data_IF_080983540689
#
_entry.id   IF_080983540689
#
_cell.length_a   1.000
_cell.length_b   1.000
_cell.length_c   1.000
_cell.angle_alpha   90.00
_cell.angle_beta   90.00
_cell.angle_gamma   90.00
#
_symmetry.space_group_name_H-M   'P 1'
#
loop_
_entity.id
_entity.type
_entity.pdbx_description
1 polymer ?
#
# COMPACT_ATOMS: atom_id res chain seq x y z
N UNK A 1 96.37 -50.92 23.52
CA UNK A 1 96.15 -50.23 22.35
C UNK A 1 95.18 -51.03 21.67
N UNK A 2 94.04 -50.21 21.01
CA UNK A 2 93.01 -49.94 19.78
C UNK A 2 91.85 -51.37 20.74
N UNK A 3 90.51 -50.31 20.77
CA UNK A 3 89.66 -49.58 19.78
C UNK A 3 88.88 -50.59 19.21
N UNK A 4 87.47 -50.41 19.84
CA UNK A 4 86.11 -51.30 19.40
C UNK A 4 85.67 -50.48 18.61
N UNK A 5 85.27 -50.72 16.75
CA UNK A 5 84.78 -50.17 16.51
C UNK A 5 82.79 -49.68 16.13
N UNK A 6 82.57 -48.48 15.97
CA UNK A 6 81.24 -48.20 16.09
C UNK A 6 80.27 -48.51 15.10
N UNK A 7 79.30 -48.45 15.37
CA UNK A 7 78.20 -48.72 14.25
C UNK A 7 77.57 -47.49 13.79
N UNK A 8 77.61 -47.85 12.55
CA UNK A 8 76.75 -46.57 12.08
C UNK A 8 75.56 -46.48 11.65
N UNK A 9 74.63 -45.61 12.05
CA UNK A 9 73.28 -45.45 11.83
C UNK A 9 73.01 -45.26 10.17
N UNK A 10 72.10 -46.15 9.82
CA UNK A 10 71.24 -46.22 8.39
C UNK A 10 69.95 -45.13 8.81
N UNK A 11 70.43 -43.79 8.23
CA UNK A 11 68.99 -43.20 8.02
C UNK A 11 67.73 -43.75 7.11
N UNK A 12 67.42 -43.77 7.60
CA UNK A 12 65.53 -44.08 6.87
C UNK A 12 65.55 -43.14 6.41
N UNK A 13 65.31 -42.81 5.17
CA UNK A 13 64.53 -41.77 4.46
C UNK A 13 63.31 -42.20 4.41
N UNK A 14 63.18 -40.52 4.88
CA UNK A 14 61.55 -40.22 5.14
C UNK A 14 61.16 -39.26 3.54
N UNK A 15 60.51 -40.47 2.83
CA UNK A 15 59.75 -40.33 2.05
C UNK A 15 58.88 -38.63 2.65
N UNK A 16 59.43 -37.48 2.35
CA UNK A 16 58.94 -36.07 2.41
C UNK A 16 57.20 -36.11 1.73
N UNK A 17 56.33 -36.87 2.59
CA UNK A 17 55.12 -36.14 1.94
C UNK A 17 54.70 -34.88 2.13
N UNK A 18 55.08 -33.85 1.11
CA UNK A 18 55.01 -32.44 1.13
C UNK A 18 53.70 -32.02 1.96
N UNK A 19 53.62 -31.40 3.18
CA UNK A 19 52.46 -31.40 4.04
C UNK A 19 51.58 -30.85 3.72
N UNK A 20 50.70 -32.16 3.17
CA UNK A 20 49.22 -31.53 2.55
C UNK A 20 47.91 -31.31 3.70
N UNK A 21 48.62 -30.67 4.59
CA UNK A 21 47.96 -30.36 5.77
C UNK A 21 47.02 -29.14 5.47
N UNK A 22 48.04 -28.16 4.26
CA UNK A 22 47.53 -26.71 3.75
C UNK A 22 46.01 -27.37 2.86
N UNK A 23 46.20 -28.72 2.15
CA UNK A 23 44.89 -28.97 1.35
C UNK A 23 43.98 -29.47 1.89
N UNK A 24 44.30 -30.04 3.27
CA UNK A 24 43.14 -30.45 4.22
C UNK A 24 42.25 -29.04 4.79
N UNK A 25 42.56 -27.82 5.05
CA UNK A 25 42.64 -26.25 5.40
C UNK A 25 41.26 -25.94 4.11
N UNK A 26 41.96 -25.95 3.18
CA UNK A 26 41.48 -25.43 1.63
C UNK A 26 40.54 -26.26 1.17
N UNK A 27 40.56 -27.58 1.39
CA UNK A 27 39.16 -28.75 1.30
C UNK A 27 38.18 -28.10 2.30
N UNK A 28 38.32 -27.85 3.73
CA UNK A 28 37.50 -27.32 4.52
C UNK A 28 36.47 -25.89 3.86
N UNK A 29 37.49 -24.80 3.58
CA UNK A 29 36.88 -23.77 3.23
C UNK A 29 36.01 -23.69 2.09
N UNK A 30 36.22 -24.78 1.43
CA UNK A 30 35.34 -24.92 -0.19
C UNK A 30 34.16 -25.62 0.45
N UNK A 31 34.03 -26.78 1.17
CA UNK A 31 32.85 -26.96 1.69
C UNK A 31 32.08 -26.69 2.03
N UNK A 32 32.46 -25.45 3.36
CA UNK A 32 32.21 -24.17 4.25
C UNK A 32 31.13 -23.90 2.68
N UNK A 33 32.18 -23.20 1.98
CA UNK A 33 31.86 -22.37 0.61
C UNK A 33 30.21 -22.74 -0.13
N UNK A 34 30.89 -24.32 -0.48
CA UNK A 34 29.88 -25.11 -1.20
C UNK A 34 28.52 -24.99 -0.14
N UNK A 35 28.73 -25.60 0.68
CA UNK A 35 27.19 -25.85 2.18
C UNK A 35 26.62 -24.35 2.06
N UNK A 36 27.02 -23.15 2.03
CA UNK A 36 26.90 -22.01 2.12
C UNK A 36 26.11 -21.56 0.86
N UNK A 37 26.54 -21.94 -0.56
CA UNK A 37 26.20 -21.66 -1.52
C UNK A 37 24.62 -22.64 -1.94
N UNK A 38 24.53 -23.19 -1.79
CA UNK A 38 23.64 -24.46 -1.44
C UNK A 38 22.52 -24.05 -0.64
N UNK A 39 22.77 -23.46 0.70
CA UNK A 39 21.42 -23.02 1.31
C UNK A 39 21.60 -21.58 1.12
N UNK A 40 22.07 -20.89 0.50
CA UNK A 40 21.57 -19.34 -0.08
C UNK A 40 20.75 -19.89 -1.54
N UNK A 41 20.83 -20.95 -2.41
CA UNK A 41 20.17 -21.41 -3.42
C UNK A 41 19.23 -21.60 -2.98
N UNK A 42 19.11 -22.65 -2.00
CA UNK A 42 17.62 -23.02 -1.28
C UNK A 42 16.62 -21.88 -0.89
N UNK A 43 17.45 -20.67 -0.54
CA UNK A 43 16.27 -19.30 -0.40
C UNK A 43 16.15 -18.42 -1.43
N UNK A 44 17.18 -18.84 -2.83
CA UNK A 44 16.83 -17.88 -3.50
C UNK A 44 15.82 -18.45 -4.60
N UNK A 45 15.01 -19.38 -4.35
CA UNK A 45 13.74 -19.70 -5.25
C UNK A 45 12.77 -19.85 -3.64
N UNK A 46 12.91 -18.38 -3.54
CA UNK A 46 11.30 -18.36 -2.91
C UNK A 46 9.98 -18.51 -3.98
N UNK A 47 9.39 -20.16 -4.07
CA UNK A 47 8.47 -20.23 -4.96
C UNK A 47 7.55 -19.67 -4.35
N UNK A 48 6.87 -18.57 -5.75
CA UNK A 48 5.53 -17.94 -5.43
C UNK A 48 4.42 -18.49 -5.20
N UNK A 49 4.19 -19.66 -5.55
CA UNK A 49 3.35 -20.49 -5.53
C UNK A 49 3.26 -21.10 -3.55
N UNK A 50 4.46 -21.37 -3.16
CA UNK A 50 4.35 -22.02 -1.85
C UNK A 50 3.99 -20.76 -0.88
N UNK A 51 4.48 -19.38 -1.18
CA UNK A 51 4.46 -18.28 -0.57
C UNK A 51 2.50 -18.03 -0.61
N UNK A 52 1.92 -18.07 -1.61
CA UNK A 52 0.67 -18.05 -2.03
C UNK A 52 -0.18 -18.72 -1.11
N UNK A 53 0.62 -20.51 -1.24
CA UNK A 53 -0.09 -21.01 -0.26
C UNK A 53 -0.38 -20.62 1.01
N UNK A 54 0.98 -20.51 1.63
CA UNK A 54 1.47 -20.24 3.19
C UNK A 54 0.05 -19.29 3.65
N UNK A 55 0.25 -18.42 2.59
CA UNK A 55 -0.29 -16.86 2.38
C UNK A 55 -2.21 -17.11 2.96
N UNK A 56 -2.17 -17.82 2.02
CA UNK A 56 -3.69 -18.72 2.23
C UNK A 56 -4.02 -19.71 3.74
N UNK A 57 -3.17 -20.68 3.45
CA UNK A 57 -3.33 -21.43 4.97
C UNK A 57 -3.71 -20.46 6.22
N UNK A 58 -2.41 -19.36 6.75
CA UNK A 58 -2.58 -18.91 7.35
C UNK A 58 -4.12 -17.88 7.66
N UNK A 59 -4.61 -17.32 6.17
CA UNK A 59 -5.85 -16.75 6.63
C UNK A 59 -6.95 -17.69 6.65
N UNK A 60 -6.78 -18.81 6.44
CA UNK A 60 -7.91 -19.90 6.87
C UNK A 60 -7.66 -20.13 8.59
N UNK A 61 -6.44 -20.09 8.88
CA UNK A 61 -6.30 -20.67 10.41
C UNK A 61 -6.79 -19.30 11.06
N UNK A 62 -6.84 -17.91 10.99
CA UNK A 62 -6.82 -17.30 11.54
C UNK A 62 -7.97 -16.55 11.71
N UNK A 63 -8.80 -17.71 11.02
CA UNK A 63 -10.51 -17.82 11.53
C UNK A 63 -11.15 -16.61 10.84
N UNK A 64 -10.90 -16.59 9.36
CA UNK A 64 -11.90 -15.48 8.45
C UNK A 64 -12.92 -16.83 8.02
N UNK A 65 -14.25 -16.98 9.02
CA UNK A 65 -15.06 -17.42 8.36
C UNK A 65 -15.36 -17.08 6.90
N UNK A 66 -15.64 -18.18 5.74
CA UNK A 66 -16.59 -17.66 4.48
C UNK A 66 -17.34 -16.57 4.73
N UNK A 67 -17.07 -14.90 4.23
CA UNK A 67 -17.47 -14.14 4.18
C UNK A 67 -17.64 -14.50 2.93
N UNK A 68 -19.37 -14.26 1.38
CA UNK A 68 -18.85 -14.10 0.16
C UNK A 68 -18.52 -12.90 -0.24
N UNK A 69 -17.96 -11.93 0.59
CA UNK A 69 -17.56 -10.94 0.09
C UNK A 69 -16.39 -10.93 -0.63
N UNK A 70 -15.90 -11.28 -1.97
CA UNK A 70 -14.88 -10.66 -2.66
C UNK A 70 -13.79 -10.37 -2.22
N UNK A 71 -12.57 -11.04 -1.37
CA UNK A 71 -11.62 -9.83 -1.02
C UNK A 71 -11.02 -9.51 -2.17
N UNK A 72 -10.86 -8.39 -2.72
CA UNK A 72 -9.95 -7.44 -4.00
C UNK A 72 -8.48 -7.09 -3.73
N UNK A 73 -8.41 -8.10 -2.61
CA UNK A 73 -7.07 -7.43 -2.27
C UNK A 73 -6.07 -8.69 -2.28
N UNK A 74 -6.15 -9.29 -3.29
CA UNK A 74 -5.66 -10.81 -4.05
C UNK A 74 -5.57 -10.90 -5.60
N UNK A 75 -5.02 -10.62 -6.56
CA UNK A 75 -5.54 -10.92 -7.64
C UNK A 75 -6.18 -12.31 -7.86
N UNK A 76 -7.30 -12.07 -8.48
CA UNK A 76 -8.14 -13.25 -9.38
C UNK A 76 -6.66 -14.37 -9.95
N UNK A 77 -6.64 -15.18 -9.26
CA UNK A 77 -5.84 -16.46 -9.48
C UNK A 77 -6.87 -17.18 -10.65
N UNK A 78 -7.09 -16.33 -11.63
CA UNK A 78 -7.50 -17.51 -12.80
C UNK A 78 -6.84 -18.48 -13.54
N UNK A 79 -7.62 -19.96 -12.81
CA UNK A 79 -7.05 -21.18 -13.43
C UNK A 79 -6.85 -21.01 -14.79
N UNK A 80 -5.66 -21.49 -15.06
CA UNK A 80 -4.52 -21.46 -16.45
C UNK A 80 -5.65 -21.92 -17.28
N UNK A 81 -6.67 -22.64 -17.05
CA UNK A 81 -8.02 -23.36 -17.84
C UNK A 81 -8.96 -22.47 -18.41
N UNK A 82 -9.20 -21.45 -17.18
CA UNK A 82 -10.36 -20.57 -17.86
C UNK A 82 -9.72 -19.17 -18.42
N UNK A 83 -8.34 -19.11 -18.91
CA UNK A 83 -7.68 -18.25 -19.70
C UNK A 83 -8.23 -18.47 -21.37
N UNK A 84 -9.19 -17.92 -21.65
CA UNK A 84 -9.65 -17.96 -22.76
C UNK A 84 -8.81 -16.93 -23.43
N UNK A 85 -8.11 -16.91 -24.53
CA UNK A 85 -7.06 -16.60 -24.96
C UNK A 85 -7.55 -15.06 -26.12
N UNK A 86 -8.61 -14.37 -25.57
CA UNK A 86 -9.56 -13.75 -25.91
C UNK A 86 -10.02 -12.80 -25.48
N UNK A 87 -9.66 -12.91 -23.68
CA UNK A 87 -9.69 -12.13 -22.68
C UNK A 87 -8.81 -10.87 -22.77
N UNK A 88 -8.63 -9.71 -23.17
CA UNK A 88 -7.95 -8.83 -22.87
C UNK A 88 -8.43 -8.03 -21.65
N UNK A 89 -7.83 -8.59 -20.52
CA UNK A 89 -7.48 -7.84 -18.97
C UNK A 89 -7.57 -6.34 -19.24
N UNK A 90 -8.71 -5.73 -18.56
CA UNK A 90 -7.99 -3.93 -18.82
C UNK A 90 -6.30 -3.75 -18.35
N UNK A 91 -5.98 -3.13 -18.75
CA UNK A 91 -4.44 -2.18 -18.36
C UNK A 91 -4.64 -2.24 -17.27
N UNK A 92 -3.30 -2.22 -16.36
CA UNK A 92 -3.43 -1.08 -14.70
C UNK A 92 -3.68 0.60 -14.95
N UNK A 93 -2.97 1.18 -16.09
CA UNK A 93 -3.67 2.28 -16.46
C UNK A 93 -5.28 2.69 -17.04
N UNK A 94 -5.87 1.79 -17.67
CA UNK A 94 -7.02 1.80 -17.94
C UNK A 94 -8.04 1.39 -16.56
N UNK A 95 -7.60 0.70 -15.65
CA UNK A 95 -8.21 0.63 -14.64
C UNK A 95 -7.75 1.68 -13.59
N UNK A 96 -7.19 2.94 -13.50
CA UNK A 96 -6.62 4.26 -12.99
C UNK A 96 -7.50 4.78 -13.57
N UNK A 97 -7.47 4.90 -14.69
CA UNK A 97 -8.27 5.94 -15.65
C UNK A 97 -9.94 5.75 -15.54
N UNK A 98 -10.36 4.53 -15.16
CA UNK A 98 -12.04 4.76 -14.78
C UNK A 98 -12.36 4.84 -13.09
N UNK A 99 -11.00 4.56 -12.45
CA UNK A 99 -11.27 5.18 -11.34
C UNK A 99 -10.86 6.54 -11.12
N UNK A 100 -10.07 7.25 -11.54
CA UNK A 100 -10.05 8.46 -12.01
C UNK A 100 -11.30 9.56 -12.32
N UNK A 101 -11.68 8.42 -13.33
CA UNK A 101 -13.61 9.23 -13.65
C UNK A 101 -14.77 8.76 -12.72
N UNK A 102 -14.77 7.75 -12.44
CA UNK A 102 -15.20 7.70 -11.14
C UNK A 102 -15.40 8.96 -9.79
N UNK A 103 -13.89 8.94 -9.41
CA UNK A 103 -13.76 9.69 -8.39
C UNK A 103 -14.07 11.37 -8.59
N UNK A 104 -13.94 11.21 -10.04
CA UNK A 104 -14.33 12.59 -11.01
C UNK A 104 -15.75 13.21 -10.87
N UNK A 105 -16.80 12.10 -10.93
CA UNK A 105 -17.75 12.05 -11.07
C UNK A 105 -18.20 12.75 -9.81
N UNK A 106 -17.69 12.26 -8.69
CA UNK A 106 -18.27 12.34 -7.36
C UNK A 106 -17.56 13.38 -6.51
N UNK A 107 -16.02 14.01 -7.43
CA UNK A 107 -15.93 15.37 -7.07
C UNK A 107 -16.81 16.20 -7.56
N UNK A 108 -17.40 15.81 -9.25
CA UNK A 108 -18.42 17.14 -9.58
C UNK A 108 -20.48 17.13 -8.73
N UNK A 109 -19.91 15.82 -8.34
CA UNK A 109 -21.85 15.66 -7.35
C UNK A 109 -21.37 16.66 -6.54
N UNK A 110 -20.26 16.23 -5.62
CA UNK A 110 -20.11 16.91 -4.50
C UNK A 110 -20.37 18.88 -5.06
N UNK A 111 -18.93 19.08 -5.54
CA UNK A 111 -18.92 20.33 -5.85
C UNK A 111 -20.46 21.21 -6.54
N UNK A 112 -21.18 20.45 -7.18
CA UNK A 112 -22.35 20.87 -7.44
C UNK A 112 -23.42 21.27 -6.26
N UNK A 113 -23.78 20.11 -5.66
CA UNK A 113 -23.99 20.34 -4.41
C UNK A 113 -23.96 21.67 -3.25
N UNK A 114 -22.59 21.92 -3.01
CA UNK A 114 -22.02 22.75 -2.55
C UNK A 114 -22.36 24.43 -3.57
N UNK A 115 -22.35 24.50 -4.59
CA UNK A 115 -22.68 25.51 -5.33
C UNK A 115 -24.22 26.29 -4.89
N UNK A 116 -25.06 25.10 -4.90
CA UNK A 116 -26.39 25.51 -4.65
C UNK A 116 -26.72 26.10 -3.84
N UNK A 117 -25.47 26.03 -2.46
CA UNK A 117 -25.31 27.50 -1.42
C UNK A 117 -24.50 28.04 -1.36
N UNK A 118 -23.97 28.14 -2.46
CA UNK A 118 -22.49 29.10 -2.78
C UNK A 118 -21.67 28.78 -1.66
N UNK A 119 -20.95 27.38 -1.22
CA UNK A 119 -20.60 26.91 -0.62
C UNK A 119 -19.10 26.41 -1.40
N UNK A 120 -18.96 26.03 -2.31
CA UNK A 120 -17.67 26.08 -3.33
C UNK A 120 -16.12 26.66 -2.78
N UNK A 121 -16.06 27.76 -2.23
CA UNK A 121 -15.12 28.27 -1.58
C UNK A 121 -14.27 27.69 -0.31
N UNK A 122 -15.08 26.86 0.13
CA UNK A 122 -14.53 26.54 1.80
C UNK A 122 -14.32 24.59 1.34
N UNK A 123 -14.31 24.20 0.59
CA UNK A 123 -14.12 22.72 0.12
C UNK A 123 -13.01 22.79 -0.67
N UNK A 124 -11.22 22.30 -0.85
CA UNK A 124 -10.42 21.79 -1.23
C UNK A 124 -10.51 20.66 -2.01
N UNK A 125 -10.22 20.47 -3.15
CA UNK A 125 -10.49 19.03 -3.60
C UNK A 125 -9.34 18.50 -4.29
N UNK A 126 -8.56 17.44 -3.40
CA UNK A 126 -7.39 17.00 -4.30
C UNK A 126 -7.63 15.39 -4.53
N UNK A 127 -7.08 15.07 -5.48
CA UNK A 127 -6.60 13.50 -5.54
C UNK A 127 -5.26 13.22 -4.79
N UNK A 128 -5.11 12.43 -4.63
CA UNK A 128 -3.67 11.32 -4.25
C UNK A 128 -3.48 10.05 -4.30
N UNK A 129 -2.92 8.93 -3.82
CA UNK A 129 -3.00 7.63 -4.33
C UNK A 129 -4.17 7.13 -3.36
N UNK A 130 -4.57 7.72 -2.63
CA UNK A 130 -5.57 7.00 -1.59
C UNK A 130 -6.97 7.04 -2.39
N UNK A 131 -6.95 8.52 -2.31
CA UNK A 131 -8.60 8.64 -3.69
C UNK A 131 -8.57 9.72 -3.99
N UNK A 132 -9.98 10.33 -3.08
CA UNK A 132 -10.11 11.88 -3.38
C UNK A 132 -10.30 12.69 -2.04
N UNK A 133 -9.81 13.38 -1.81
CA UNK A 133 -9.51 13.72 -0.30
C UNK A 133 -10.59 15.59 -0.54
N UNK A 134 -11.37 15.75 0.18
CA UNK A 134 -12.46 16.75 0.36
C UNK A 134 -11.77 17.61 1.43
N UNK A 135 -10.78 19.07 1.75
CA UNK A 135 -10.54 19.52 3.05
C UNK A 135 -11.38 20.62 3.24
N UNK A 136 -11.58 20.75 4.52
CA UNK A 136 -12.66 21.88 4.90
C UNK A 136 -11.52 23.04 5.15
N UNK A 137 -11.64 23.92 4.13
CA UNK A 137 -10.73 24.91 4.51
C UNK A 137 -10.78 26.06 5.45
N UNK A 138 -9.88 26.45 6.39
CA UNK A 138 -9.93 27.57 7.29
C UNK A 138 -11.07 26.74 8.83
N UNK A 139 -10.44 26.00 9.87
CA UNK A 139 -11.17 25.06 10.84
C UNK A 139 -11.67 26.35 11.66
N UNK A 140 -11.17 27.87 11.63
CA UNK A 140 -12.12 29.05 12.34
C UNK A 140 -13.27 29.04 11.76
N UNK A 141 -13.69 28.83 10.58
CA UNK A 141 -14.80 28.81 10.03
C UNK A 141 -15.56 27.56 10.14
N UNK A 142 -15.55 26.43 10.64
CA UNK A 142 -15.96 25.37 10.69
C UNK A 142 -15.90 24.20 12.37
N UNK A 143 -15.11 25.29 13.35
CA UNK A 143 -15.43 24.72 14.44
C UNK A 143 -14.78 26.18 15.59
N UNK A 144 -15.48 25.96 16.49
CA UNK A 144 -15.32 26.89 17.43
C UNK A 144 -13.80 26.86 17.90
N UNK A 145 -13.40 27.81 18.17
CA UNK A 145 -11.41 28.24 18.53
C UNK A 145 -11.25 26.60 19.76
N UNK A 146 -10.30 26.28 19.42
CA UNK A 146 -9.92 24.97 20.24
C UNK A 146 -11.23 24.12 20.51
N UNK A 147 -11.64 24.02 20.14
CA UNK A 147 -13.15 22.98 20.52
C UNK A 147 -13.61 21.93 19.37
N UNK A 148 -14.36 21.10 19.75
CA UNK A 148 -15.14 20.11 18.76
C UNK A 148 -15.83 20.32 17.87
N UNK A 149 -16.87 20.91 18.57
CA UNK A 149 -18.34 21.98 18.35
C UNK A 149 -18.43 22.03 17.01
N UNK A 150 -18.87 21.64 15.57
CA UNK A 150 -19.27 22.26 14.66
C UNK A 150 -20.14 23.45 14.72
N UNK A 151 -19.21 24.18 13.31
CA UNK A 151 -20.22 25.65 13.68
C UNK A 151 -21.28 25.47 12.42
N UNK A 152 -22.59 26.21 13.04
CA UNK A 152 -23.49 26.06 11.25
C UNK A 152 -23.08 26.47 9.66
N UNK A 153 -22.08 26.97 10.08
CA UNK A 153 -20.92 26.61 8.30
C UNK A 153 -21.05 25.65 8.36
N UNK A 154 -20.14 24.61 8.86
CA UNK A 154 -19.83 23.63 8.88
C UNK A 154 -21.42 22.41 8.65
N UNK A 155 -21.96 22.49 9.42
CA UNK A 155 -23.10 21.71 9.46
C UNK A 155 -23.52 22.01 7.87
N UNK A 156 -23.38 23.49 7.10
CA UNK A 156 -24.13 23.34 5.42
C UNK A 156 -23.13 22.59 4.51
N UNK A 157 -21.79 22.72 5.10
CA UNK A 157 -21.20 22.41 4.25
C UNK A 157 -20.77 20.51 4.36
N UNK A 158 -21.39 19.90 5.05
CA UNK A 158 -21.31 18.68 5.73
C UNK A 158 -22.73 17.83 5.04
N UNK A 159 -23.60 18.68 5.32
CA UNK A 159 -25.47 18.07 4.79
C UNK A 159 -25.18 18.29 3.46
N UNK A 160 -24.25 19.00 2.36
CA UNK A 160 -24.23 19.38 1.51
C UNK A 160 -23.51 18.32 0.64
N UNK A 161 -22.06 17.82 1.15
CA UNK A 161 -20.91 17.19 0.44
C UNK A 161 -21.42 15.46 1.19
N UNK A 162 -22.49 14.95 1.66
CA UNK A 162 -22.74 13.66 2.66
C UNK A 162 -23.78 13.30 1.36
N UNK A 163 -25.00 13.17 0.99
CA UNK A 163 -25.53 12.81 0.16
C UNK A 163 -24.92 12.28 -1.25
N UNK A 164 -23.76 13.14 -1.54
CA UNK A 164 -23.10 11.85 -2.97
C UNK A 164 -22.39 11.14 -2.33
N UNK A 165 -22.01 10.71 -1.38
CA UNK A 165 -20.81 10.40 -0.49
C UNK A 165 -21.64 8.77 0.21
N UNK A 166 -22.86 9.41 0.45
CA UNK A 166 -23.73 8.15 0.67
C UNK A 166 -24.00 7.47 -0.16
N UNK A 167 -24.44 7.70 -1.69
CA UNK A 167 -24.42 6.89 -2.82
C UNK A 167 -23.74 6.15 -3.35
N UNK A 168 -22.39 6.53 -2.68
CA UNK A 168 -21.19 6.32 -3.57
C UNK A 168 -20.66 5.10 -2.87
N UNK A 169 -21.48 4.24 -1.99
CA UNK A 169 -20.69 3.68 -1.00
C UNK A 169 -19.29 2.84 -0.61
N UNK A 170 -18.67 3.96 -1.24
CA UNK A 170 -16.98 3.91 -0.80
C UNK A 170 -16.89 3.85 0.45
N UNK A 171 -15.47 3.59 0.83
CA UNK A 171 -14.87 3.36 2.26
C UNK A 171 -14.49 5.08 2.39
N UNK A 172 -15.00 5.99 3.75
CA UNK A 172 -14.38 7.28 4.19
C UNK A 172 -13.59 7.22 5.00
N UNK A 173 -12.63 8.00 4.98
CA UNK A 173 -11.90 8.23 5.84
C UNK A 173 -12.16 9.91 6.81
N UNK A 174 -12.35 9.98 7.33
CA UNK A 174 -12.36 12.03 7.78
C UNK A 174 -11.39 11.94 9.11
N UNK A 175 -10.57 12.57 8.51
CA UNK A 175 -8.78 12.77 8.99
C UNK A 175 -9.01 14.25 9.40
N UNK A 176 -8.78 14.14 11.24
CA UNK A 176 -8.33 15.27 11.69
C UNK A 176 -6.83 15.54 11.83
N UNK A 177 -6.97 17.10 11.70
CA UNK A 177 -5.66 17.66 12.00
C UNK A 177 -5.37 18.95 13.03
N UNK A 178 -4.25 18.98 13.55
CA UNK A 178 -4.15 20.25 14.67
C UNK A 178 -2.27 20.45 14.41
N UNK A 179 -2.98 22.35 14.11
CA UNK A 179 -1.32 22.82 14.20
C UNK A 179 -0.82 22.47 15.86
N UNK A 180 0.71 22.27 15.59
CA UNK A 180 1.83 22.52 16.52
C UNK A 180 1.38 23.07 17.79
N UNK A 181 0.48 23.26 18.92
CA UNK A 181 0.28 23.92 20.06
C UNK A 181 0.61 22.85 21.57
N UNK A 182 0.50 23.20 22.37
CA UNK A 182 0.97 22.14 23.78
C UNK A 182 -1.05 22.44 23.58
N UNK A 183 -1.05 21.99 25.21
CA UNK A 183 -2.33 21.56 25.77
C UNK A 183 -2.92 22.57 25.10
N UNK A 184 -4.35 22.57 24.28
CA UNK A 184 -5.23 23.36 23.87
C UNK A 184 -6.47 24.17 25.13
N UNK A 185 -6.00 23.71 26.44
CA UNK A 185 -6.75 24.18 27.74
C UNK A 185 -8.07 22.84 28.12
N UNK A 186 -8.84 22.74 26.98
CA UNK A 186 -9.97 22.08 26.72
C UNK A 186 -9.35 20.48 26.86
N UNK A 187 -8.19 20.29 25.95
CA UNK A 187 -7.63 19.15 25.52
C UNK A 187 -6.46 18.92 25.97
N UNK A 188 -5.93 17.68 26.47
CA UNK A 188 -4.58 17.44 26.80
C UNK A 188 -3.54 17.84 25.72
N UNK A 189 -3.85 17.24 24.51
CA UNK A 189 -2.64 16.78 23.65
C UNK A 189 -4.21 17.59 22.53
N UNK A 190 -2.77 17.51 21.00
CA UNK A 190 -3.70 17.83 19.62
C UNK A 190 -4.13 16.56 19.08
N UNK A 191 -4.00 15.37 19.78
CA UNK A 191 -4.72 14.24 19.44
C UNK A 191 -6.12 14.15 19.41
N UNK A 192 -6.20 14.51 21.09
CA UNK A 192 -7.73 14.21 21.52
C UNK A 192 -8.68 15.73 20.72
N UNK A 193 -8.24 16.85 20.63
CA UNK A 193 -8.76 17.52 20.00
C UNK A 193 -8.85 17.21 18.45
N UNK A 194 -7.92 16.48 17.48
CA UNK A 194 -8.26 16.31 16.13
C UNK A 194 -8.73 14.73 16.24
N UNK A 195 -9.06 13.99 16.95
CA UNK A 195 -9.74 12.70 17.14
C UNK A 195 -11.18 13.09 16.96
N UNK A 196 -11.35 14.33 18.33
CA UNK A 196 -13.19 14.53 18.80
C UNK A 196 -13.26 15.38 17.18
N UNK A 197 -13.03 16.34 16.72
CA UNK A 197 -13.24 17.14 15.59
C UNK A 197 -13.46 15.82 14.55
N UNK A 198 -12.47 14.93 14.04
CA UNK A 198 -13.04 14.18 12.79
C UNK A 198 -14.28 12.81 13.50
N UNK A 199 -14.35 12.97 15.04
CA UNK A 199 -15.48 12.27 14.91
C UNK A 199 -16.83 12.88 15.14
N UNK A 200 -16.54 14.57 15.53
CA UNK A 200 -17.71 15.15 15.32
C UNK A 200 -18.30 14.85 13.71
N UNK A 201 -17.70 15.50 13.06
CA UNK A 201 -17.79 15.53 11.33
C UNK A 201 -18.27 13.81 11.01
N UNK A 202 -18.03 12.88 11.07
CA UNK A 202 -18.51 11.54 11.14
C UNK A 202 -19.58 11.51 11.68
N UNK A 203 -19.93 11.55 13.17
CA UNK A 203 -20.96 11.66 13.14
C UNK A 203 -22.28 12.58 13.02
N UNK A 204 -21.85 13.58 12.15
CA UNK A 204 -23.03 14.76 11.43
C UNK A 204 -23.40 13.88 10.10
N UNK A 205 -22.48 13.07 9.40
CA UNK A 205 -22.26 12.46 8.59
C UNK A 205 -22.96 11.22 8.42
N UNK A 206 -22.91 10.68 9.71
CA UNK A 206 -23.77 9.59 9.76
C UNK A 206 -25.47 9.59 10.52
N UNK A 207 -25.30 10.51 11.21
CA UNK A 207 -26.32 10.56 12.22
C UNK A 207 -27.63 11.28 10.89
N UNK A 208 -27.12 12.34 10.11
CA UNK A 208 -28.13 13.47 9.23
C UNK A 208 -27.61 12.73 8.17
N UNK A 209 -26.76 12.96 7.58
CA UNK A 209 -26.15 12.83 6.11
C UNK A 209 -26.39 11.33 5.40
N UNK A 210 -26.97 10.28 6.45
CA UNK A 210 -27.04 9.29 5.96
C UNK A 210 -25.68 8.36 5.60
N UNK A 211 -24.63 8.63 5.72
CA UNK A 211 -23.35 7.59 4.67
C UNK A 211 -23.65 6.28 5.94
N UNK A 212 -23.38 5.37 5.11
CA UNK A 212 -23.59 3.97 6.24
C UNK A 212 -22.47 3.97 6.84
N UNK A 213 -22.54 3.61 8.22
CA UNK A 213 -21.84 3.70 9.78
C UNK A 213 -20.80 2.38 8.97
N UNK A 214 -20.61 2.20 8.72
CA UNK A 214 -19.90 0.45 8.08
C UNK A 214 -18.75 1.31 6.81
N UNK A 215 -19.02 2.16 6.34
CA UNK A 215 -17.80 2.98 5.25
C UNK A 215 -17.64 3.81 5.82
N UNK A 216 -17.24 4.66 7.05
CA UNK A 216 -16.96 6.02 7.36
C UNK A 216 -15.74 5.52 9.16
N UNK A 217 -14.45 6.14 8.55
CA UNK A 217 -14.10 5.58 10.17
C UNK A 217 -13.37 7.70 10.21
N UNK A 218 -12.94 7.82 11.51
CA UNK A 218 -12.39 8.97 11.97
C UNK A 218 -11.30 8.51 12.41
N UNK A 219 -9.98 9.69 12.08
CA UNK A 219 -8.67 9.46 12.62
C UNK A 219 -8.25 10.84 13.14
N UNK A 220 -7.42 10.77 13.74
CA UNK A 220 -6.97 12.20 14.62
C UNK A 220 -5.50 12.15 13.95
N UNK A 221 -5.14 12.91 13.76
CA UNK A 221 -3.28 12.94 13.16
C UNK A 221 -2.29 14.01 14.11
N UNK A 222 -3.49 14.65 14.96
CA UNK A 222 -2.63 15.82 15.94
C UNK A 222 -2.10 16.51 15.02
N UNK A 223 -0.65 17.07 15.04
CA UNK A 223 0.10 17.71 14.68
C UNK A 223 1.17 17.50 13.77
N UNK A 224 0.96 15.84 13.65
CA UNK A 224 2.44 14.89 13.01
C UNK A 224 2.22 14.89 11.20
N UNK A 225 0.82 15.83 10.89
CA UNK A 225 0.77 15.55 9.63
C UNK A 225 0.40 17.25 9.19
N UNK A 226 1.46 18.18 8.85
CA UNK A 226 1.08 19.37 8.78
C UNK A 226 1.53 19.40 7.06
N UNK A 227 0.62 20.43 6.54
CA UNK A 227 0.73 20.65 4.92
C UNK A 227 2.01 21.88 5.14
N UNK A 228 2.33 22.42 6.04
CA UNK A 228 3.17 23.80 5.60
C UNK A 228 4.13 24.07 7.31
N UNK A 229 5.36 23.13 7.12
CA UNK A 229 6.58 23.83 8.09
C UNK A 229 6.57 24.80 9.02
N UNK A 230 5.68 25.88 8.25
CA UNK A 230 5.88 27.59 8.93
C UNK A 230 5.37 28.03 10.00
N UNK A 231 5.45 28.12 11.20
CA UNK A 231 4.89 28.68 11.81
C UNK A 231 4.28 30.16 11.92
N UNK A 232 3.30 30.53 10.28
CA UNK A 232 2.82 31.82 10.25
C UNK A 232 1.38 31.64 10.31
N UNK A 233 0.56 32.33 10.84
CA UNK A 233 -0.53 32.49 11.10
C UNK A 233 -1.35 31.66 9.91
N UNK A 234 -0.68 31.54 8.54
CA UNK A 234 -1.53 31.82 7.52
C UNK A 234 -1.72 29.76 7.31
N UNK A 235 0.07 29.47 7.68
CA UNK A 235 0.32 28.31 7.79
C UNK A 235 -0.70 27.29 8.38
N UNK A 236 -0.48 28.34 9.93
CA UNK A 236 -0.96 26.99 11.29
C UNK A 236 -2.49 27.38 11.20
N UNK A 237 -3.41 27.95 9.99
CA UNK A 237 -4.52 27.78 9.96
C UNK A 237 -5.24 26.67 8.75
N UNK A 238 -4.10 26.53 8.26
CA UNK A 238 -4.26 25.13 6.59
C UNK A 238 -3.60 23.87 7.44
N UNK A 239 -2.87 23.97 8.52
CA UNK A 239 -2.72 22.76 9.77
C UNK A 239 -3.35 22.31 10.19
N UNK A 240 -4.81 23.72 10.91
CA UNK A 240 -5.73 22.92 11.78
C UNK A 240 -6.57 23.12 10.62
N UNK A 241 -6.84 21.38 10.12
CA UNK A 241 -8.10 21.23 8.91
C UNK A 241 -8.77 20.27 9.53
N UNK A 242 -9.85 19.81 8.68
CA UNK A 242 -10.31 18.26 8.69
C UNK A 242 -10.67 17.78 7.40
N UNK A 243 -9.92 17.03 6.73
CA UNK A 243 -9.88 16.21 5.28
C UNK A 243 -11.12 14.92 5.36
N UNK A 244 -12.02 14.93 4.52
CA UNK A 244 -12.97 14.17 3.96
C UNK A 244 -12.43 13.18 2.72
N UNK A 245 -11.21 11.95 2.99
CA UNK A 245 -11.32 11.14 2.57
C UNK A 245 -12.27 10.10 1.89
N UNK A 246 -12.03 10.22 0.62
CA UNK A 246 -12.95 9.08 -0.06
C UNK A 246 -11.69 7.97 -0.51
N UNK A 247 -11.83 7.04 0.41
CA UNK A 247 -10.75 5.47 -0.57
C UNK A 247 -11.23 5.24 -1.66
N UNK A 248 -9.89 4.96 -3.03
CA UNK A 248 -10.17 3.69 -3.86
C UNK A 248 -10.35 2.49 -3.36
N UNK A 249 -10.90 2.06 -4.13
CA UNK A 249 -11.15 0.39 -3.35
C UNK A 249 -9.98 -0.48 -5.21
N UNK A 250 -9.24 0.32 -5.53
CA UNK A 250 -8.18 -0.29 -6.42
C UNK A 250 -6.90 -0.89 -5.48
N UNK A 251 -6.30 -1.74 -6.01
CA UNK A 251 -5.19 -2.14 -5.68
C UNK A 251 -4.10 -1.39 -5.57
N UNK A 252 -3.36 -1.69 -4.46
CA UNK A 252 -1.91 -0.01 -4.74
C UNK A 252 -1.01 0.06 -5.81
N UNK A 253 -0.72 -0.91 -6.93
CA UNK A 253 -0.45 -0.98 -8.61
C UNK A 253 -0.97 0.31 -9.05
N UNK A 254 -2.39 0.06 -9.26
CA UNK A 254 -3.46 1.05 -9.81
C UNK A 254 -3.54 2.08 -8.95
N UNK A 255 -3.83 2.80 -7.85
CA UNK A 255 -3.69 3.43 -6.87
C UNK A 255 -2.51 4.21 -7.19
N UNK A 256 -1.81 4.23 -7.26
CA UNK A 256 0.14 4.87 -7.53
C UNK A 256 0.20 5.73 -9.00
N UNK A 257 -0.96 5.02 -10.11
CA UNK A 257 -0.74 5.75 -11.31
C UNK A 257 -1.94 6.84 -11.04
N UNK A 258 -2.89 6.97 -9.68
CA UNK A 258 -3.97 8.07 -10.08
C UNK A 258 -3.59 9.32 -9.90
N UNK A 259 -2.59 9.97 -9.17
CA UNK A 259 -1.91 10.97 -9.44
C UNK A 259 -0.90 11.67 -11.21
N UNK A 260 -0.79 10.49 -11.46
CA UNK A 260 -0.14 11.08 -12.84
C UNK A 260 -1.45 10.59 -13.91
N UNK A 261 -2.05 10.34 -13.59
CA UNK A 261 -3.79 9.90 -14.75
C UNK A 261 -4.49 11.51 -14.56
N UNK A 262 -4.83 11.66 -13.09
CA UNK A 262 -5.37 13.00 -12.71
C UNK A 262 -4.06 14.40 -13.78
N UNK A 263 -2.94 14.67 -13.63
CA UNK A 263 -1.89 15.45 -14.33
C UNK A 263 -2.02 14.88 -16.01
N UNK A 264 -2.14 13.84 -16.30
CA UNK A 264 -1.84 13.82 -18.01
C UNK A 264 -0.44 13.13 -18.01
N UNK A 265 0.52 12.71 -16.71
CA UNK A 265 1.23 12.73 -16.85
C UNK A 265 1.85 10.57 -16.61
N UNK A 266 0.62 10.05 -16.29
CA UNK A 266 0.60 8.48 -16.15
C UNK A 266 1.06 8.03 -17.42
N UNK A 267 2.86 7.07 -17.43
CA UNK A 267 2.92 6.34 -18.63
C UNK A 267 2.72 4.86 -17.41
N UNK A 268 2.55 3.91 -18.34
CA UNK A 268 2.26 2.36 -17.61
C UNK A 268 3.38 1.59 -16.91
N UNK A 269 3.52 1.27 -15.96
CA UNK A 269 4.81 0.62 -15.20
C UNK A 269 5.38 -0.10 -16.49
N UNK A 270 6.52 -0.53 -16.65
CA UNK A 270 6.90 -1.43 -17.42
C UNK A 270 6.58 -2.75 -16.98
N UNK A 271 6.00 -3.11 -18.13
CA UNK A 271 5.21 -4.59 -18.17
C UNK A 271 6.39 -5.79 -17.23
N UNK A 272 5.39 -6.14 -16.27
CA UNK A 272 5.87 -7.41 -15.62
C UNK A 272 6.37 -8.21 -16.43
N UNK A 273 7.47 -8.56 -16.94
CA UNK A 273 8.00 -9.47 -18.26
C UNK A 273 6.80 -11.03 -18.30
N UNK A 274 6.00 -10.82 -19.14
CA UNK A 274 5.50 -11.71 -19.51
C UNK A 274 6.11 -12.79 -20.09
N UNK A 275 6.42 -14.30 -19.86
CA UNK A 275 7.29 -14.94 -19.58
C UNK A 275 6.39 -15.57 -21.32
N UNK A 276 7.28 -15.19 -22.24
CA UNK A 276 7.06 -15.93 -23.61
C UNK A 276 7.26 -17.30 -23.60
N UNK A 277 6.00 -18.03 -22.70
CA UNK A 277 6.73 -19.64 -23.47
C UNK A 277 6.36 -19.72 -24.75
N UNK A 278 7.29 -20.27 -25.13
CA UNK A 278 7.96 -20.37 -26.62
C UNK A 278 6.95 -21.59 -26.89
N UNK A 279 5.95 -21.74 -27.49
CA UNK A 279 5.56 -22.62 -28.35
C UNK A 279 6.26 -23.40 -29.40
N UNK A 280 7.10 -24.80 -28.71
CA UNK A 280 7.40 -25.48 -29.30
C UNK A 280 6.91 -26.49 -29.52
N UNK A 281 6.12 -25.95 -31.58
CA UNK A 281 5.25 -26.96 -32.15
C UNK A 281 5.94 -28.07 -32.70
N UNK A 282 5.80 -29.43 -31.98
CA UNK A 282 6.52 -30.40 -32.78
C UNK A 282 5.58 -31.04 -34.30
N UNK A 283 6.32 -31.02 -35.18
CA UNK A 283 6.13 -30.98 -36.45
C UNK A 283 4.56 -32.02 -37.08
N UNK A 284 3.83 -31.76 -38.06
CA UNK A 284 3.04 -33.02 -38.21
C UNK A 284 3.77 -34.16 -38.63
N UNK A 285 4.09 -35.28 -38.27
CA UNK A 285 4.16 -36.43 -38.79
C UNK A 285 3.25 -36.62 -40.56
N UNK A 286 3.95 -36.51 -41.60
CA UNK A 286 3.17 -36.85 -42.66
C UNK A 286 3.36 -38.62 -42.34
N UNK A 287 1.97 -39.08 -42.76
CA UNK A 287 1.80 -40.76 -42.86
C UNK A 287 1.19 -40.43 -44.65
N UNK A 288 2.47 -40.68 -45.62
CA UNK A 288 2.38 -41.20 -46.65
C UNK A 288 2.30 -42.73 -46.80
N UNK A 289 1.30 -42.78 -47.60
CA UNK A 289 0.92 -44.20 -48.20
C UNK A 289 0.27 -45.62 -48.25
N UNK A 290 -0.91 -46.04 -48.41
CA UNK A 290 -1.41 -47.58 -47.97
C UNK A 290 -2.86 -47.66 -48.23
#
# INVERSE_FOLDING_TARGET
MSARPGRRHFGEDHEEHVDERWMASYMDMVTVLMCMFIVLYAMSTVDEKKFEQLRNSLATGFGATDVQAIDTAKGVVVPVELVDQEAEGFTDLELAQLEVDKLTALKEAMRAALAKQRLEYLVDFKFDERGLSAGLVGTETFFQGNRVDLSAKAIQVLDAIAPPLATSKREISVEGHADRHGSTGIYPTDWELSSGRATQVLRRMVEHGRVPQEHIAAVGYGSARPVTARADPISMARNRRVDVVVLSNQPDSIRKLIPGVVNGTAIEPPAKARKAVKADKPAPAKSSHG
#
